data_IF_645050165172
#
_entry.id   IF_645050165172
#
_cell.length_a   1.000
_cell.length_b   1.000
_cell.length_c   1.000
_cell.angle_alpha   90.00
_cell.angle_beta   90.00
_cell.angle_gamma   90.00
#
_symmetry.space_group_name_H-M   'P 1'
#
loop_
_entity.id
_entity.type
_entity.pdbx_description
1 polymer ?
#
# COMPACT_ATOMS: atom_id res chain seq x y z
N UNK A 1 -7.22 11.27 24.52
CA UNK A 1 -6.48 10.68 23.75
C UNK A 1 -7.19 9.45 23.41
N UNK A 2 -7.28 8.34 23.73
CA UNK A 2 -7.42 6.99 23.22
C UNK A 2 -8.90 7.26 22.14
N UNK A 3 -9.97 8.06 22.29
CA UNK A 3 -10.72 8.48 21.59
C UNK A 3 -10.41 9.20 20.26
N UNK A 4 -9.69 9.96 20.22
CA UNK A 4 -9.09 10.34 18.98
C UNK A 4 -8.85 9.52 18.16
N UNK A 5 -7.51 9.05 18.58
CA UNK A 5 -7.08 7.77 18.28
C UNK A 5 -7.90 6.74 17.62
N UNK A 6 -8.46 6.56 18.23
CA UNK A 6 -9.94 5.38 17.56
C UNK A 6 -10.93 5.77 16.54
N UNK A 7 -10.85 7.14 16.59
CA UNK A 7 -11.94 7.91 15.04
C UNK A 7 -10.67 8.06 14.30
N UNK A 8 -9.41 8.60 14.56
CA UNK A 8 -8.83 8.42 12.83
C UNK A 8 -8.72 6.72 12.81
N UNK A 9 -8.01 5.79 13.48
CA UNK A 9 -7.85 4.75 12.76
C UNK A 9 -9.28 4.62 12.25
N UNK A 10 -10.92 4.69 12.37
CA UNK A 10 -11.65 4.55 11.88
C UNK A 10 -12.14 5.30 10.46
N UNK A 11 -11.73 6.13 10.41
CA UNK A 11 -11.37 7.44 9.03
C UNK A 11 -10.55 6.74 8.17
N UNK A 12 -9.34 6.44 8.95
CA UNK A 12 -8.50 5.67 7.83
C UNK A 12 -9.07 3.99 7.09
N UNK A 13 -9.85 3.46 7.95
CA UNK A 13 -10.05 2.53 7.26
C UNK A 13 -11.74 2.26 6.64
N UNK A 14 -12.40 3.53 6.91
CA UNK A 14 -13.84 4.03 5.85
C UNK A 14 -13.01 4.86 4.67
N UNK A 15 -11.31 5.00 4.48
CA UNK A 15 -11.33 5.40 3.30
C UNK A 15 -10.52 4.65 2.54
N UNK A 16 -9.96 3.78 3.09
CA UNK A 16 -9.38 2.31 2.54
C UNK A 16 -10.88 1.37 1.62
N UNK A 17 -11.67 1.63 2.34
CA UNK A 17 -13.25 1.08 2.00
C UNK A 17 -13.57 1.69 0.68
N UNK A 18 -13.48 3.15 0.63
CA UNK A 18 -14.17 4.13 -0.51
C UNK A 18 -13.09 3.79 -1.60
N UNK A 19 -11.96 3.57 -1.34
CA UNK A 19 -10.95 3.57 -2.64
C UNK A 19 -11.28 1.40 -3.32
N UNK A 20 -11.34 0.67 -2.43
CA UNK A 20 -12.13 -0.73 -2.96
C UNK A 20 -13.40 -0.28 -3.49
N UNK A 21 -14.15 0.51 -2.59
CA UNK A 21 -15.48 0.65 -4.03
C UNK A 21 -15.28 1.40 -5.52
N UNK A 22 -14.80 2.06 -4.88
CA UNK A 22 -14.69 2.99 -6.16
C UNK A 22 -13.84 2.25 -7.60
N UNK A 23 -13.23 1.50 -7.17
CA UNK A 23 -12.53 0.60 -7.96
C UNK A 23 -13.22 -0.38 -8.53
N UNK A 24 -14.18 -0.99 -8.21
CA UNK A 24 -15.30 -1.92 -7.90
C UNK A 24 -16.07 -1.22 -9.16
N UNK A 25 -16.41 -0.23 -8.83
CA UNK A 25 -17.24 0.37 -9.55
C UNK A 25 -16.81 0.81 -10.92
N UNK A 26 -15.38 1.35 -10.97
CA UNK A 26 -14.73 1.43 -12.25
C UNK A 26 -14.47 0.17 -12.99
N UNK A 27 -14.65 -0.86 -12.44
CA UNK A 27 -14.54 -2.08 -12.99
C UNK A 27 -15.58 -2.63 -13.56
N UNK A 28 -16.61 -2.38 -12.77
CA UNK A 28 -18.03 -2.79 -13.21
C UNK A 28 -18.60 -1.79 -14.97
N UNK A 29 -18.54 -0.67 -14.42
CA UNK A 29 -18.68 0.55 -15.81
C UNK A 29 -17.50 0.48 -17.17
N UNK A 30 -16.84 -0.43 -16.95
CA UNK A 30 -15.71 -1.26 -18.13
C UNK A 30 -15.85 -2.27 -18.18
N UNK A 31 -17.05 -2.82 -17.81
CA UNK A 31 -17.84 -4.02 -17.99
C UNK A 31 -16.46 -5.83 -18.28
N UNK A 32 -15.41 -4.93 -17.18
CA UNK A 32 -14.47 -6.01 -16.93
C UNK A 32 -15.11 -7.18 -16.85
N UNK A 33 -14.45 -8.48 -16.86
CA UNK A 33 -14.89 -10.09 -16.48
C UNK A 33 -13.85 -10.46 -15.49
N UNK A 34 -14.29 -10.66 -14.51
CA UNK A 34 -13.44 -11.31 -13.48
C UNK A 34 -13.08 -12.89 -14.63
N UNK A 35 -11.59 -13.06 -14.04
CA UNK A 35 -11.15 -14.08 -14.67
C UNK A 35 -11.05 -15.49 -13.70
N UNK A 36 -11.96 -16.64 -13.97
CA UNK A 36 -11.96 -17.65 -13.69
C UNK A 36 -10.71 -18.29 -12.79
N UNK A 37 -10.06 -18.17 -12.94
CA UNK A 37 -8.24 -18.40 -12.72
C UNK A 37 -7.51 -17.48 -12.11
N UNK A 38 -8.74 -16.08 -11.89
CA UNK A 38 -7.69 -15.25 -11.40
C UNK A 38 -7.10 -15.43 -9.96
N UNK A 39 -5.63 -15.23 -9.51
CA UNK A 39 -5.01 -15.77 -8.29
C UNK A 39 -5.59 -14.50 -7.19
N UNK A 40 -6.39 -14.89 -6.06
CA UNK A 40 -7.47 -14.39 -5.14
C UNK A 40 -5.91 -13.35 -4.13
N UNK A 41 -5.80 -12.26 -4.24
CA UNK A 41 -5.03 -11.73 -3.06
C UNK A 41 -5.61 -11.70 -1.79
N UNK A 42 -4.87 -11.46 -0.91
CA UNK A 42 -5.66 -11.75 0.67
C UNK A 42 -5.17 -10.35 0.70
N UNK A 43 -5.02 -9.46 0.16
CA UNK A 43 -5.19 -7.82 0.36
C UNK A 43 -5.75 -7.43 -0.69
N UNK A 44 -6.79 -6.19 -0.32
CA UNK A 44 -7.46 -5.65 -1.34
C UNK A 44 -6.55 -4.29 -1.49
N UNK A 45 -6.73 -3.99 -3.28
CA UNK A 45 -6.08 -2.81 -3.33
C UNK A 45 -5.80 -1.22 -2.55
N UNK A 46 -7.12 -0.87 -1.79
CA UNK A 46 -6.99 0.20 -0.62
C UNK A 46 -6.25 -0.29 0.67
N UNK A 47 -6.14 -1.95 0.63
CA UNK A 47 -5.51 -2.22 1.53
C UNK A 47 -3.45 -1.74 1.30
N UNK A 48 -3.65 -2.31 0.67
CA UNK A 48 -2.43 -2.08 -0.42
C UNK A 48 -1.99 -0.50 -0.30
N UNK A 49 -2.38 0.19 -0.94
CA UNK A 49 -2.18 1.97 -0.44
C UNK A 49 -2.04 2.37 0.59
N UNK A 50 -3.06 1.95 1.63
CA UNK A 50 -2.74 2.37 2.99
C UNK A 50 -1.49 1.86 3.55
N UNK A 51 -0.99 0.66 3.60
CA UNK A 51 0.10 0.04 3.97
C UNK A 51 1.51 0.83 2.91
N UNK A 52 1.82 1.47 2.02
CA UNK A 52 2.39 2.17 1.28
C UNK A 52 2.58 3.70 2.21
N UNK A 53 1.23 4.16 2.19
CA UNK A 53 1.08 5.32 2.79
C UNK A 53 1.54 5.41 4.33
N UNK A 54 1.71 4.55 5.07
CA UNK A 54 2.23 4.40 6.35
C UNK A 54 3.71 4.44 5.81
N UNK A 55 3.99 3.40 5.11
CA UNK A 55 5.66 2.88 4.90
C UNK A 55 6.13 4.12 4.78
N UNK A 56 5.72 5.04 3.86
CA UNK A 56 6.55 6.47 3.13
C UNK A 56 6.67 7.13 4.08
N UNK A 57 5.66 7.72 5.29
CA UNK A 57 5.69 8.31 6.62
C UNK A 57 6.66 7.66 7.44
N UNK A 58 7.24 6.53 7.70
CA UNK A 58 7.50 5.88 8.74
C UNK A 58 8.91 6.39 7.83
N UNK A 59 9.16 6.06 6.76
CA UNK A 59 10.52 6.38 5.76
C UNK A 59 10.79 8.00 6.03
N UNK A 60 9.70 8.78 5.71
CA UNK A 60 10.05 10.37 5.96
C UNK A 60 10.82 10.35 8.03
N UNK A 61 9.90 10.31 8.52
CA UNK A 61 10.39 10.28 10.09
C UNK A 61 11.81 9.54 10.40
N UNK A 62 12.12 8.66 9.79
CA UNK A 62 13.47 7.47 10.03
C UNK A 62 14.57 8.84 9.48
N UNK A 63 14.40 9.04 8.13
CA UNK A 63 15.60 9.76 7.44
C UNK A 63 15.82 10.92 7.99
N UNK A 64 14.42 11.95 8.92
CA UNK A 64 14.31 12.94 9.59
C UNK A 64 15.58 12.67 10.74
N UNK A 65 15.32 11.86 11.64
CA UNK A 65 15.74 11.27 12.92
C UNK A 65 17.20 10.61 12.77
N UNK A 66 17.99 10.44 11.22
CA UNK A 66 19.34 10.02 10.95
C UNK A 66 19.94 11.71 10.62
N UNK A 67 19.35 12.45 10.32
CA UNK A 67 19.82 13.89 9.77
C UNK A 67 19.84 14.47 11.07
N UNK A 68 19.02 14.22 12.04
CA UNK A 68 18.70 14.82 13.21
C UNK A 68 20.65 15.46 14.39
N UNK A 69 20.94 16.15 14.10
CA UNK A 69 22.19 17.06 14.74
C UNK A 69 22.83 16.73 16.08
N UNK A 70 22.04 16.50 17.07
CA UNK A 70 21.88 15.91 18.12
C UNK A 70 21.34 14.54 18.30
N UNK A 71 21.30 13.56 17.51
CA UNK A 71 21.37 12.38 17.67
C UNK A 71 22.26 11.77 18.21
N UNK A 72 22.47 10.57 18.96
CA UNK A 72 23.56 9.71 19.09
C UNK A 72 23.97 9.06 18.07
N UNK A 73 25.43 8.50 17.47
CA UNK A 73 25.60 7.55 16.47
C UNK A 73 25.27 6.20 16.23
N UNK A 74 24.85 5.84 17.36
CA UNK A 74 24.25 4.68 17.99
C UNK A 74 22.60 4.83 17.85
N UNK A 75 21.94 6.17 18.02
CA UNK A 75 20.22 6.15 17.64
C UNK A 75 20.35 6.39 16.06
N UNK A 76 21.30 7.46 15.30
CA UNK A 76 21.59 7.01 14.19
C UNK A 76 21.41 6.07 13.21
N UNK A 77 22.40 4.86 13.35
CA UNK A 77 22.69 3.40 13.01
C UNK A 77 20.93 2.88 12.99
N UNK A 78 20.62 2.85 14.61
CA UNK A 78 19.48 2.41 14.48
C UNK A 78 18.42 2.86 13.51
N UNK A 79 18.49 3.96 13.75
CA UNK A 79 17.73 4.86 12.29
C UNK A 79 17.49 4.12 11.09
N UNK A 80 18.92 4.30 10.73
CA UNK A 80 19.58 3.34 9.03
C UNK A 80 19.18 2.65 9.22
N UNK A 81 19.56 1.17 10.30
CA UNK A 81 19.06 -0.12 9.91
C UNK A 81 17.13 -0.70 9.96
N UNK A 82 16.31 0.66 10.52
CA UNK A 82 15.30 0.66 10.40
C UNK A 82 14.52 1.05 9.09
N UNK A 83 15.30 2.19 8.48
CA UNK A 83 14.94 2.78 7.34
C UNK A 83 15.20 1.46 6.23
N UNK A 84 16.35 1.11 5.97
CA UNK A 84 16.48 -0.08 5.00
C UNK A 84 15.83 -0.89 5.13
N UNK A 85 15.06 -1.56 6.17
CA UNK A 85 14.13 -2.59 6.42
C UNK A 85 12.92 -1.77 5.75
N UNK A 86 12.29 -0.80 6.10
CA UNK A 86 11.24 0.08 5.47
C UNK A 86 10.89 0.37 4.13
N UNK A 87 12.19 0.63 3.65
CA UNK A 87 12.61 0.68 1.90
C UNK A 87 12.58 -0.70 1.23
N UNK A 88 12.95 -2.01 1.95
CA UNK A 88 12.85 -3.30 1.19
C UNK A 88 11.23 -3.66 1.18
N UNK A 89 10.53 -3.78 2.45
CA UNK A 89 9.21 -3.75 2.42
C UNK A 89 8.52 -3.04 1.66
N UNK A 90 8.56 -1.65 1.08
CA UNK A 90 8.11 -0.29 0.26
C UNK A 90 8.26 -1.70 -1.07
N UNK A 91 9.82 -1.71 -1.54
CA UNK A 91 10.36 -2.70 -2.83
C UNK A 91 9.09 -3.58 -3.09
N UNK A 92 8.99 -4.28 -2.43
CA UNK A 92 8.34 -5.86 -1.69
C UNK A 92 6.60 -5.25 -2.45
N UNK A 93 6.02 -4.77 -1.68
CA UNK A 93 5.03 -4.22 -1.94
C UNK A 93 4.30 -3.38 -3.08
N UNK A 94 5.50 -2.61 -3.94
CA UNK A 94 5.59 -2.04 -5.09
C UNK A 94 5.72 -3.14 -6.36
N UNK A 95 6.26 -4.70 -5.84
CA UNK A 95 6.60 -5.37 -6.49
C UNK A 95 4.98 -6.30 -6.61
N UNK A 96 4.37 -6.53 -5.60
CA UNK A 96 3.45 -7.45 -5.76
C UNK A 96 2.40 -6.73 -6.33
N UNK A 97 2.23 -4.94 -6.15
CA UNK A 97 0.93 -4.55 -7.00
C UNK A 97 1.50 -4.16 -8.46
N UNK A 98 2.64 -4.32 -8.54
CA UNK A 98 2.86 -4.46 -9.99
C UNK A 98 3.27 -5.52 -10.65
N UNK A 99 3.24 -6.71 -9.99
CA UNK A 99 2.72 -8.00 -10.53
C UNK A 99 1.08 -8.25 -10.94
N UNK A 100 0.16 -8.45 -10.10
CA UNK A 100 -0.93 -7.66 -9.81
C UNK A 100 -1.47 -7.04 -11.04
N UNK A 101 -0.58 -6.25 -11.90
CA UNK A 101 -1.03 -5.23 -12.62
C UNK A 101 -1.24 -5.61 -13.75
N UNK A 102 0.50 -6.13 -14.26
CA UNK A 102 1.10 -6.87 -15.47
C UNK A 102 0.54 -8.24 -15.46
N UNK A 103 -0.45 -8.48 -15.02
CA UNK A 103 -1.17 -9.91 -15.24
C UNK A 103 -2.13 -9.52 -15.88
N UNK A 104 -3.05 -8.36 -15.86
CA UNK A 104 -3.95 -7.80 -16.76
C UNK A 104 -3.65 -6.89 -18.14
N UNK A 105 -2.21 -6.72 -18.43
CA UNK A 105 -1.73 -6.15 -19.08
C UNK A 105 -0.88 -7.13 -20.38
N UNK A 106 -0.22 -8.24 -20.15
CA UNK A 106 -0.16 -9.32 -20.98
C UNK A 106 -1.43 -9.92 -21.72
N UNK A 107 -2.95 -9.67 -21.00
CA UNK A 107 -4.09 -10.28 -22.20
C UNK A 107 -4.87 -8.84 -22.63
N UNK A 108 -4.09 -7.97 -23.24
CA UNK A 108 -4.44 -6.93 -24.14
C UNK A 108 -5.43 -7.11 -25.12
N UNK A 109 -5.94 -8.32 -25.34
CA UNK A 109 -7.35 -8.49 -26.19
C UNK A 109 -8.23 -8.95 -25.49
N UNK A 110 -8.32 -8.53 -23.90
CA UNK A 110 -9.83 -8.33 -23.16
C UNK A 110 -9.35 -8.03 -22.41
N UNK A 111 -10.84 -6.88 -22.03
CA UNK A 111 -10.92 -6.47 -20.67
C UNK A 111 -11.35 -6.96 -19.57
N UNK A 112 -10.15 -7.14 -18.95
CA UNK A 112 -9.39 -8.63 -17.74
C UNK A 112 -8.61 -7.77 -16.87
N UNK A 113 -9.19 -7.44 -15.32
CA UNK A 113 -8.96 -7.18 -14.54
C UNK A 113 -8.76 -7.85 -12.94
N UNK A 114 -7.81 -8.05 -12.25
CA UNK A 114 -8.05 -8.74 -10.91
C UNK A 114 -8.40 -7.94 -9.84
N UNK A 115 -9.38 -8.13 -9.27
CA UNK A 115 -9.73 -7.10 -8.09
C UNK A 115 -11.03 -8.05 -7.25
N UNK A 116 -11.15 -8.23 -6.26
CA UNK A 116 -12.44 -8.95 -5.51
C UNK A 116 -13.02 -8.32 -5.50
#
# INVERSE_FOLDING_TARGET
MKRSIDRLNQRRNDKIEQIDEALLELLNQRKIKKLEDARLNSETPGSMIDRLSISALKIYHMEEETRRPDASSEHRLNCETKLHLLLEQRRILENVCRKSWKISDQEENSSRFIVR
#
